data_IF_679046325486
#
_entry.id   IF_679046325486
#
_cell.length_a   1.000
_cell.length_b   1.000
_cell.length_c   1.000
_cell.angle_alpha   90.00
_cell.angle_beta   90.00
_cell.angle_gamma   90.00
#
_symmetry.space_group_name_H-M   'P 1'
#
loop_
_entity.id
_entity.type
_entity.pdbx_description
1 polymer ?
#
# COMPACT_ATOMS: atom_id res chain seq x y z
N UNK A 1 -3.21 -2.98 3.24
CA UNK A 1 -3.44 -4.14 2.91
C UNK A 1 -4.46 -4.06 1.74
N UNK A 2 -5.37 -3.22 1.96
CA UNK A 2 -6.54 -2.59 0.87
C UNK A 2 -6.18 -1.87 -0.41
N UNK A 3 -5.55 -0.97 -0.72
CA UNK A 3 -4.98 -0.68 -1.73
C UNK A 3 -4.23 -1.50 -2.27
N UNK A 4 -3.70 -2.18 -2.05
CA UNK A 4 -2.94 -2.74 -2.93
C UNK A 4 -3.11 -4.00 -3.40
N UNK A 5 -4.60 -4.81 -2.75
CA UNK A 5 -5.05 -6.15 -3.31
C UNK A 5 -6.11 -5.39 -4.26
N UNK A 6 -6.54 -4.08 -3.77
CA UNK A 6 -7.63 -3.08 -4.65
C UNK A 6 -6.95 -3.28 -6.28
N UNK A 7 -5.78 -2.74 -6.13
CA UNK A 7 -4.66 -2.75 -7.46
C UNK A 7 -4.53 -3.53 -8.35
N UNK A 8 -4.30 -4.37 -7.61
CA UNK A 8 -4.62 -6.05 -8.48
C UNK A 8 -6.18 -6.54 -8.67
N UNK A 9 -7.12 -6.39 -8.13
CA UNK A 9 -8.53 -6.80 -8.45
C UNK A 9 -9.22 -5.98 -9.41
N UNK A 10 -9.04 -4.78 -9.35
CA UNK A 10 -9.56 -3.79 -10.38
C UNK A 10 -8.24 -3.77 -11.77
N UNK A 11 -6.71 -4.69 -11.96
CA UNK A 11 -6.22 -4.44 -13.22
C UNK A 11 -7.37 -5.07 -13.95
N UNK A 12 -6.70 -4.06 -14.96
CA UNK A 12 -7.14 -4.67 -16.70
C UNK A 12 -7.28 -6.11 -16.86
N UNK A 13 -6.34 -6.91 -16.45
CA UNK A 13 -6.16 -8.45 -16.78
C UNK A 13 -7.59 -9.29 -16.01
N UNK A 14 -8.36 -8.44 -15.13
CA UNK A 14 -9.25 -9.13 -14.18
C UNK A 14 -10.76 -9.56 -15.15
N UNK A 15 -11.00 -8.26 -15.85
CA UNK A 15 -12.26 -8.72 -17.08
C UNK A 15 -12.09 -7.31 -17.70
N UNK A 16 -12.38 -7.49 -19.00
CA UNK A 16 -12.49 -6.47 -19.96
C UNK A 16 -13.61 -5.25 -19.79
N UNK A 17 -14.70 -5.65 -19.67
CA UNK A 17 -15.71 -4.91 -18.65
C UNK A 17 -15.59 -4.28 -17.89
N UNK A 18 -15.10 -3.51 -17.19
CA UNK A 18 -14.84 -2.66 -16.14
C UNK A 18 -15.88 -2.43 -15.14
N UNK A 19 -17.16 -2.84 -15.56
CA UNK A 19 -18.29 -3.07 -14.32
C UNK A 19 -18.65 -4.07 -14.19
N UNK A 20 -17.71 -4.95 -14.01
CA UNK A 20 -17.97 -6.76 -13.93
C UNK A 20 -17.17 -6.95 -13.35
N UNK A 21 -16.06 -6.09 -12.70
CA UNK A 21 -14.31 -6.66 -11.99
C UNK A 21 -14.56 -6.86 -10.44
N UNK A 22 -15.98 -6.34 -10.07
CA UNK A 22 -16.64 -6.80 -8.41
C UNK A 22 -16.32 -8.11 -8.57
N UNK A 23 -16.49 -9.35 -9.34
CA UNK A 23 -16.92 -10.53 -9.30
C UNK A 23 -15.98 -11.37 -8.73
N UNK A 24 -14.26 -10.90 -9.03
CA UNK A 24 -13.34 -11.00 -8.31
C UNK A 24 -13.50 -10.78 -6.48
N UNK A 25 -13.95 -9.82 -6.28
CA UNK A 25 -14.13 -9.65 -4.85
C UNK A 25 -15.03 -10.85 -4.13
N UNK A 26 -15.43 -11.65 -5.17
CA UNK A 26 -16.16 -12.84 -4.32
C UNK A 26 -15.42 -14.01 -4.28
N UNK A 27 -14.74 -13.79 -5.02
CA UNK A 27 -13.48 -15.34 -5.20
C UNK A 27 -12.51 -15.12 -3.86
N UNK A 28 -12.12 -13.93 -4.05
CA UNK A 28 -11.12 -13.14 -3.05
C UNK A 28 -11.49 -13.54 -1.45
N UNK A 29 -13.19 -12.89 -1.06
CA UNK A 29 -13.88 -13.46 0.15
C UNK A 29 -13.63 -14.89 0.33
N UNK A 30 -14.13 -15.63 -0.37
CA UNK A 30 -13.95 -16.93 -0.29
C UNK A 30 -13.06 -17.63 -0.28
N UNK A 31 -11.54 -17.14 -0.66
CA UNK A 31 -10.53 -18.26 -0.26
C UNK A 31 -9.78 -17.43 1.13
N UNK A 32 -10.17 -16.87 1.54
CA UNK A 32 -9.82 -15.51 2.52
C UNK A 32 -10.53 -16.33 3.91
N UNK A 33 -12.04 -16.49 3.43
CA UNK A 33 -12.62 -17.24 4.75
C UNK A 33 -12.08 -18.70 4.88
N UNK A 34 -11.72 -19.53 3.80
CA UNK A 34 -11.30 -20.70 4.24
C UNK A 34 -9.80 -20.19 4.51
N UNK A 35 -8.96 -20.30 4.22
CA UNK A 35 -7.90 -20.00 4.64
C UNK A 35 -7.99 -18.99 6.64
N UNK A 36 -8.93 -18.49 6.68
CA UNK A 36 -9.40 -18.01 7.83
C UNK A 36 -9.67 -18.91 9.28
N UNK A 37 -10.85 -20.12 8.38
CA UNK A 37 -11.15 -21.28 9.18
C UNK A 37 -9.76 -22.28 9.17
N UNK A 38 -8.98 -22.07 8.37
CA UNK A 38 -7.91 -22.93 8.58
C UNK A 38 -6.63 -22.45 9.74
N UNK A 39 -7.08 -21.13 10.32
CA UNK A 39 -6.27 -20.19 10.55
C UNK A 39 -5.30 -21.15 11.95
N UNK A 40 -5.55 -21.48 12.70
CA UNK A 40 -5.09 -22.23 13.68
C UNK A 40 -3.60 -22.85 13.56
N UNK A 41 -4.10 -24.25 12.44
CA UNK A 41 -3.35 -24.61 11.65
C UNK A 41 -2.24 -23.95 10.93
N UNK A 42 -2.40 -23.12 10.60
CA UNK A 42 -1.86 -22.20 9.52
C UNK A 42 -0.47 -21.67 10.40
N UNK A 43 -1.03 -21.19 11.72
CA UNK A 43 -0.11 -20.14 12.54
C UNK A 43 0.58 -21.26 13.30
N UNK A 44 0.61 -22.61 13.54
CA UNK A 44 0.86 -24.00 14.03
C UNK A 44 2.16 -23.58 12.99
N UNK A 45 2.01 -24.17 11.76
CA UNK A 45 2.76 -23.72 10.72
C UNK A 45 3.75 -23.14 10.83
N UNK A 46 3.61 -21.84 10.70
CA UNK A 46 4.10 -20.52 10.93
C UNK A 46 5.00 -20.44 11.92
N UNK A 47 4.93 -20.83 13.34
CA UNK A 47 5.59 -20.58 14.74
C UNK A 47 6.94 -22.02 14.31
N UNK A 48 6.52 -22.95 13.51
CA UNK A 48 7.65 -23.82 13.25
C UNK A 48 8.86 -23.38 12.39
N UNK A 49 8.41 -22.35 11.72
CA UNK A 49 9.86 -21.70 10.88
C UNK A 49 10.16 -20.84 12.12
N UNK A 50 11.82 -20.57 11.45
CA UNK A 50 12.53 -19.29 12.43
C UNK A 50 12.11 -17.95 12.09
N UNK A 51 12.08 -17.27 12.78
CA UNK A 51 11.82 -15.93 12.77
C UNK A 51 12.30 -15.00 11.55
N UNK A 52 14.06 -15.12 11.23
CA UNK A 52 14.75 -14.56 10.18
C UNK A 52 14.20 -15.10 8.99
N UNK A 53 13.69 -16.33 8.59
CA UNK A 53 13.45 -16.86 7.41
C UNK A 53 11.79 -16.05 7.49
N UNK A 54 11.20 -15.77 8.11
CA UNK A 54 9.98 -15.12 7.79
C UNK A 54 9.73 -13.41 7.32
N UNK A 55 11.06 -12.81 8.14
CA UNK A 55 11.36 -12.00 7.67
C UNK A 55 11.99 -11.61 6.15
N UNK A 56 12.49 -12.48 6.04
CA UNK A 56 13.23 -12.41 4.50
C UNK A 56 12.36 -12.75 3.42
N UNK A 57 11.79 -13.47 3.87
CA UNK A 57 10.55 -13.52 2.83
C UNK A 57 9.66 -12.93 2.48
N UNK A 58 9.22 -11.87 3.63
CA UNK A 58 8.24 -10.76 3.53
C UNK A 58 8.90 -9.64 2.55
N UNK A 59 10.46 -9.74 3.50
CA UNK A 59 10.84 -8.45 2.85
C UNK A 59 11.11 -8.56 0.90
N UNK A 60 11.90 -9.76 0.72
CA UNK A 60 11.75 -9.90 -0.74
C UNK A 60 9.87 -9.69 -1.35
N UNK A 61 9.11 -10.16 -1.08
CA UNK A 61 7.47 -9.99 -0.87
C UNK A 61 7.66 -8.20 -1.51
N UNK A 62 8.33 -7.72 -0.18
CA UNK A 62 7.79 -6.45 -0.62
C UNK A 62 8.63 -5.54 -1.37
N UNK A 63 9.71 -5.82 -2.11
CA UNK A 63 10.54 -5.40 -3.13
C UNK A 63 9.62 -4.78 -4.34
N UNK A 64 9.17 -5.62 -4.54
CA UNK A 64 8.45 -5.31 -5.81
C UNK A 64 7.23 -4.68 -6.02
N UNK A 65 6.68 -4.72 -4.91
CA UNK A 65 5.60 -3.17 -4.62
C UNK A 65 6.12 -2.16 -4.27
N UNK A 66 7.38 -2.20 -3.68
CA UNK A 66 7.69 -1.09 -2.93
C UNK A 66 8.21 -0.28 -4.04
N UNK A 67 9.23 -0.89 -5.24
CA UNK A 67 10.08 -0.09 -6.54
C UNK A 67 8.61 0.51 -7.41
N UNK A 68 7.37 -0.31 -7.68
CA UNK A 68 6.60 -0.03 -8.24
C UNK A 68 5.98 1.23 -8.06
N UNK A 69 5.17 1.43 -6.44
CA UNK A 69 5.17 2.52 -5.20
C UNK A 69 5.72 3.73 -5.96
N UNK A 70 7.59 3.47 -5.92
CA UNK A 70 7.92 5.06 -5.39
C UNK A 70 8.09 4.94 -7.19
N UNK A 71 8.18 4.30 -8.39
CA UNK A 71 7.93 4.96 -9.31
C UNK A 71 6.69 5.55 -10.12
N UNK A 72 5.56 5.34 -9.20
CA UNK A 72 4.41 5.80 -9.30
C UNK A 72 4.45 6.98 -9.15
N UNK A 73 5.01 7.35 -7.88
CA UNK A 73 5.00 8.24 -7.08
C UNK A 73 5.54 9.54 -6.98
N UNK A 74 6.80 9.58 -7.61
CA UNK A 74 7.99 10.07 -8.47
C UNK A 74 8.16 10.54 -9.85
N UNK A 75 7.13 9.85 -10.65
CA UNK A 75 6.98 9.96 -11.70
C UNK A 75 6.44 11.56 -12.45
N UNK A 76 5.59 12.02 -12.26
CA UNK A 76 5.15 13.28 -12.62
C UNK A 76 6.07 14.73 -11.32
N UNK A 77 6.90 15.50 -11.96
CA UNK A 77 8.70 15.88 -11.24
C UNK A 77 7.45 17.25 -10.89
N UNK A 78 6.04 17.93 -10.90
CA UNK A 78 5.83 18.72 -10.34
C UNK A 78 5.15 18.15 -8.72
N UNK A 79 4.86 16.87 -8.32
CA UNK A 79 4.45 16.03 -7.29
C UNK A 79 5.93 15.61 -6.63
N UNK A 80 7.01 15.50 -6.90
CA UNK A 80 8.04 14.67 -5.97
C UNK A 80 8.68 15.19 -4.83
N UNK A 81 8.34 16.67 -4.52
CA UNK A 81 7.85 17.18 -3.22
C UNK A 81 7.11 16.76 -2.23
N UNK A 82 6.18 16.54 -2.56
CA UNK A 82 5.13 16.11 -1.79
C UNK A 82 5.61 14.20 -1.70
N UNK A 83 5.82 13.99 -2.70
CA UNK A 83 6.27 12.58 -2.34
C UNK A 83 7.00 11.84 -1.18
N UNK A 84 8.65 12.48 -1.90
CA UNK A 84 9.31 12.38 -1.10
C UNK A 84 8.70 12.98 0.73
N UNK A 85 8.55 13.84 0.74
CA UNK A 85 7.86 14.05 2.75
C UNK A 85 7.09 12.81 2.73
N UNK A 86 6.09 12.45 1.53
CA UNK A 86 5.33 11.26 2.39
C UNK A 86 5.93 10.24 2.90
N UNK A 87 7.09 10.11 2.19
CA UNK A 87 8.20 8.75 1.84
C UNK A 87 9.03 9.08 3.48
N UNK A 88 9.52 10.20 3.41
CA UNK A 88 10.36 10.27 4.83
C UNK A 88 9.62 10.25 6.14
N UNK A 89 8.90 11.49 5.99
CA UNK A 89 8.07 11.11 7.30
C UNK A 89 6.93 9.92 7.99
N UNK A 90 6.70 8.65 6.45
CA UNK A 90 6.37 7.34 7.10
C UNK A 90 7.58 6.47 7.19
N UNK A 91 8.36 6.62 6.82
CA UNK A 91 9.91 5.97 7.10
C UNK A 91 10.45 6.18 8.52
N UNK A 92 10.27 7.78 8.66
CA UNK A 92 10.65 7.90 10.02
C UNK A 92 10.64 7.09 11.19
N UNK A 93 9.27 6.34 11.54
CA UNK A 93 8.89 5.45 12.46
C UNK A 93 8.35 6.37 13.80
N UNK A 94 8.23 7.98 13.14
CA UNK A 94 7.66 8.93 14.33
C UNK A 94 5.91 8.40 14.84
N UNK A 95 5.54 8.29 15.24
CA UNK A 95 4.32 8.01 16.21
C UNK A 95 3.83 9.07 17.32
N UNK A 96 2.95 9.84 16.68
CA UNK A 96 1.89 10.67 17.30
C UNK A 96 0.60 10.65 18.03
N UNK A 97 0.12 10.81 18.89
CA UNK A 97 -1.16 10.34 19.03
C UNK A 97 -1.82 8.94 19.05
N UNK A 98 -0.69 8.09 19.73
CA UNK A 98 -1.29 6.70 19.39
C UNK A 98 -0.95 6.23 18.13
N UNK A 99 -1.15 7.44 16.88
CA UNK A 99 -1.20 6.74 15.45
C UNK A 99 0.21 6.75 14.80
N UNK A 100 0.47 5.61 14.06
CA UNK A 100 1.59 5.39 12.95
C UNK A 100 2.05 5.95 12.04
N UNK A 101 3.50 6.22 11.88
CA UNK A 101 3.53 6.89 10.76
C UNK A 101 3.38 7.66 9.59
N UNK A 102 2.49 6.24 8.87
CA UNK A 102 2.21 5.83 7.84
C UNK A 102 1.23 6.94 7.37
N UNK A 103 0.24 7.05 8.91
CA UNK A 103 -0.81 8.14 8.91
C UNK A 103 -0.44 9.74 8.50
N UNK A 104 0.68 10.08 9.54
CA UNK A 104 1.18 11.35 9.47
C UNK A 104 2.16 11.70 8.65
N UNK A 105 2.86 10.74 7.14
CA UNK A 105 2.99 10.69 6.43
C UNK A 105 2.30 11.26 5.19
N UNK A 106 1.30 10.06 4.93
CA UNK A 106 0.29 10.54 4.42
C UNK A 106 -0.14 12.28 4.62
N UNK A 107 -0.40 12.66 5.60
CA UNK A 107 -1.10 13.78 5.98
C UNK A 107 -0.28 14.93 5.57
N UNK A 108 0.92 14.85 6.05
CA UNK A 108 2.21 15.62 5.60
C UNK A 108 2.23 16.33 4.02
N UNK A 109 2.29 14.86 3.23
CA UNK A 109 2.77 14.53 1.61
C UNK A 109 1.19 15.71 1.02
N UNK A 110 -0.07 15.32 1.96
CA UNK A 110 -1.30 15.48 1.56
C UNK A 110 -1.09 17.21 1.24
N UNK A 111 -0.92 17.85 2.64
CA UNK A 111 -0.29 19.49 2.90
C UNK A 111 0.58 20.42 2.15
N UNK A 112 1.88 19.03 1.94
CA UNK A 112 2.81 20.19 0.81
C UNK A 112 2.14 20.03 -0.50
N UNK A 113 1.11 18.76 -1.08
CA UNK A 113 0.42 18.68 -2.64
C UNK A 113 -0.33 19.90 -2.16
N UNK A 114 -1.26 19.93 -1.03
CA UNK A 114 -2.25 21.33 -1.35
C UNK A 114 -1.51 22.43 -1.76
N UNK A 115 -0.35 22.47 -1.12
CA UNK A 115 0.18 24.21 -0.91
C UNK A 115 0.48 24.15 -2.30
N UNK A 116 1.23 23.30 -3.20
CA UNK A 116 1.42 23.52 -4.42
C UNK A 116 0.88 23.93 -5.38
N UNK A 117 -0.14 22.81 -5.47
CA UNK A 117 -1.48 23.23 -5.96
C UNK A 117 -2.22 24.39 -5.68
N UNK A 118 -2.18 25.23 -4.80
CA UNK A 118 -2.85 26.57 -4.29
C UNK A 118 -1.87 27.82 -4.92
N UNK A 119 -0.58 27.15 -4.61
CA UNK A 119 0.32 28.29 -5.29
C UNK A 119 0.40 28.38 -6.97
N UNK A 120 0.58 27.59 -7.61
CA UNK A 120 -0.02 26.78 -9.06
C UNK A 120 -1.14 27.75 -9.57
N UNK A 121 -2.53 27.66 -8.54
CA UNK A 121 -3.87 28.61 -9.05
C UNK A 121 -3.32 29.53 -9.03
N UNK A 122 -2.93 30.15 -7.73
CA UNK A 122 -2.52 31.58 -7.93
C UNK A 122 -1.61 32.43 -8.95
N UNK A 123 -0.67 31.43 -9.58
CA UNK A 123 0.63 32.01 -10.43
C UNK A 123 -0.48 32.11 -11.89
N UNK A 124 -1.89 31.38 -11.84
CA UNK A 124 -2.41 31.39 -13.06
C UNK A 124 -3.57 32.97 -13.29
#
# INVERSE_FOLDING_TARGET
>A
MAAITAAICLGDDVHPDRAKRWTVGLSYAFWWAVLGLFGPVILAGIHAVPPALIATIAGLALINPTVGALSAAFSEPRHRFAAATTLITAASGVAAFGIGAAFWGLLAGLAVHLMESLRDRLKR
#
